data_IF_798915281813
#
_entry.id   IF_798915281813
#
_cell.length_a   1.000
_cell.length_b   1.000
_cell.length_c   1.000
_cell.angle_alpha   90.00
_cell.angle_beta   90.00
_cell.angle_gamma   90.00
#
_symmetry.space_group_name_H-M   'P 1'
#
loop_
_entity.id
_entity.type
_entity.pdbx_description
1 polymer ?
#
# COMPACT_ATOMS: atom_id res chain seq x y z
N UNK A 1 -28.35 29.85 -3.12
CA UNK A 1 -28.25 29.26 -2.24
C UNK A 1 -27.32 28.56 -2.19
N UNK A 2 -26.06 28.72 -1.31
CA UNK A 2 -25.03 28.02 -1.38
C UNK A 2 -24.85 27.01 0.09
N UNK A 3 -24.86 25.83 -0.35
CA UNK A 3 -25.41 24.88 0.45
C UNK A 3 -23.79 25.03 0.97
N UNK A 4 -23.58 25.37 2.52
CA UNK A 4 -22.11 25.03 3.10
C UNK A 4 -22.58 23.53 3.59
N UNK A 5 -20.86 22.90 2.75
CA UNK A 5 -21.04 21.52 2.95
C UNK A 5 -20.36 21.91 4.41
N UNK A 6 -21.02 21.05 5.71
CA UNK A 6 -20.82 21.08 6.69
C UNK A 6 -18.86 20.73 6.48
N UNK A 7 -18.11 21.41 7.24
CA UNK A 7 -16.79 20.55 7.15
C UNK A 7 -16.62 19.29 8.45
N UNK A 8 -16.05 18.40 7.70
CA UNK A 8 -16.10 16.69 8.30
C UNK A 8 -15.32 17.66 9.71
N UNK A 9 -16.10 16.83 10.69
CA UNK A 9 -15.11 17.47 12.62
C UNK A 9 -14.23 16.37 12.42
N UNK A 10 -14.44 15.31 11.90
CA UNK A 10 -13.79 13.26 11.97
C UNK A 10 -12.82 13.30 10.73
N UNK A 11 -11.83 12.55 11.36
CA UNK A 11 -10.63 12.10 10.28
C UNK A 11 -11.09 10.80 10.57
N UNK A 12 -11.68 10.29 11.27
CA UNK A 12 -11.97 8.75 11.29
C UNK A 12 -13.53 8.29 11.15
N UNK A 13 -13.02 6.37 10.12
CA UNK A 13 -14.26 6.13 9.74
C UNK A 13 -14.21 5.10 10.81
N UNK A 14 -15.37 4.45 11.08
CA UNK A 14 -16.14 3.61 12.62
C UNK A 14 -16.34 2.70 11.29
N UNK A 15 -15.66 1.25 12.00
CA UNK A 15 -16.03 0.08 10.93
C UNK A 15 -17.08 -0.52 12.01
N UNK A 16 -17.82 -1.96 10.82
CA UNK A 16 -18.50 -2.41 11.49
C UNK A 16 -18.56 -3.25 12.75
N UNK A 17 -17.14 -3.57 13.12
CA UNK A 17 -16.90 -4.15 13.98
C UNK A 17 -16.46 -2.85 15.33
N UNK A 18 -16.08 -1.56 14.88
CA UNK A 18 -16.34 -0.76 15.60
C UNK A 18 -14.44 -0.02 16.17
N UNK A 19 -13.50 -1.04 14.75
CA UNK A 19 -12.66 -0.18 14.65
C UNK A 19 -13.02 1.09 14.39
N UNK A 20 -11.64 2.12 14.34
CA UNK A 20 -11.54 3.64 14.09
C UNK A 20 -11.09 3.76 13.31
N UNK A 21 -10.87 3.82 11.92
CA UNK A 21 -10.23 3.91 10.57
C UNK A 21 -10.05 5.03 10.05
N UNK A 22 -8.33 6.02 10.74
CA UNK A 22 -7.87 6.85 10.51
C UNK A 22 -7.71 7.50 9.54
N UNK A 23 -8.28 7.95 8.50
CA UNK A 23 -7.87 8.95 7.01
C UNK A 23 -7.41 10.39 6.70
N UNK A 24 -6.52 10.52 6.12
CA UNK A 24 -6.07 12.11 5.82
C UNK A 24 -6.86 12.17 4.35
N UNK A 25 -7.68 13.85 3.42
CA UNK A 25 -8.35 13.99 2.59
C UNK A 25 -7.99 15.40 2.15
N UNK A 26 -7.42 15.26 0.96
CA UNK A 26 -6.56 16.98 0.11
C UNK A 26 -6.70 16.84 -0.70
N UNK A 27 -6.98 17.99 -0.76
CA UNK A 27 -7.00 19.00 -2.53
C UNK A 27 -8.99 18.77 -2.75
N UNK A 28 -8.90 18.77 -4.15
CA UNK A 28 -10.61 18.61 -4.87
C UNK A 28 -10.12 18.18 -6.34
N UNK A 29 -10.79 17.50 -6.75
CA UNK A 29 -11.32 16.87 -7.99
C UNK A 29 -11.07 15.36 -8.22
N UNK A 30 -10.72 14.43 -9.28
CA UNK A 30 -10.64 13.64 -9.31
C UNK A 30 -10.01 12.62 -7.96
N UNK A 31 -10.52 11.75 -7.58
CA UNK A 31 -10.17 10.86 -6.48
C UNK A 31 -8.98 10.01 -6.95
N UNK A 32 -7.91 10.16 -5.61
CA UNK A 32 -6.68 8.88 -6.04
C UNK A 32 -6.68 8.74 -3.82
N UNK A 33 -7.06 7.38 -4.06
CA UNK A 33 -6.95 6.92 -2.23
C UNK A 33 -5.62 5.84 -2.62
N UNK A 34 -4.88 5.98 -1.32
CA UNK A 34 -3.84 4.85 -1.17
C UNK A 34 -3.42 4.30 0.00
N UNK A 35 -3.36 3.11 -0.26
CA UNK A 35 -3.32 1.79 0.98
C UNK A 35 -1.51 1.86 0.90
N UNK A 36 -1.19 1.82 1.86
CA UNK A 36 0.15 1.87 2.37
C UNK A 36 0.66 0.57 2.85
N UNK A 37 2.06 0.32 2.68
CA UNK A 37 3.25 -1.00 2.91
C UNK A 37 3.05 -1.18 4.35
N UNK A 38 3.35 -2.38 4.46
CA UNK A 38 3.64 -2.89 5.96
C UNK A 38 5.11 -2.00 6.34
N UNK A 39 5.66 -1.76 7.45
CA UNK A 39 4.32 -1.52 8.62
C UNK A 39 4.21 -0.01 9.19
N UNK A 40 3.73 0.67 7.55
CA UNK A 40 3.94 2.01 7.51
C UNK A 40 2.14 2.68 7.53
N UNK A 41 1.80 3.86 7.79
CA UNK A 41 0.58 4.51 7.47
C UNK A 41 0.12 5.61 6.45
N UNK A 42 -0.55 6.56 6.61
CA UNK A 42 -0.96 7.16 5.85
C UNK A 42 0.01 8.48 5.67
N UNK A 43 0.88 9.04 6.31
CA UNK A 43 2.07 9.80 6.32
C UNK A 43 3.27 9.30 5.24
N UNK A 44 3.08 7.98 5.03
CA UNK A 44 4.38 7.32 3.75
C UNK A 44 3.70 8.04 2.46
N UNK A 45 2.48 8.55 2.50
CA UNK A 45 1.88 8.86 1.13
C UNK A 45 1.96 10.80 1.08
N UNK A 46 2.45 11.47 2.13
CA UNK A 46 2.35 12.42 1.74
C UNK A 46 2.94 13.62 1.01
N UNK A 47 3.70 12.97 0.66
CA UNK A 47 4.93 13.66 -1.04
C UNK A 47 3.49 13.73 -2.10
N UNK A 48 3.27 11.88 -2.48
CA UNK A 48 2.39 11.99 -3.38
C UNK A 48 0.62 12.95 -3.02
N UNK A 49 0.34 12.84 -1.89
CA UNK A 49 -0.70 13.39 -1.91
C UNK A 49 -0.52 14.99 -1.89
N UNK A 50 0.64 15.41 -1.66
CA UNK A 50 0.63 17.11 -1.78
C UNK A 50 0.95 17.27 -2.89
N UNK A 51 1.40 16.41 -3.54
CA UNK A 51 2.16 16.63 -5.31
C UNK A 51 0.54 16.76 -5.80
N UNK A 52 -0.70 15.62 -5.49
CA UNK A 52 -1.44 15.33 -6.48
C UNK A 52 -2.44 16.42 -6.02
N UNK A 53 -2.46 16.71 -4.69
CA UNK A 53 -3.47 18.27 -4.21
C UNK A 53 -3.11 19.76 -5.07
N UNK A 54 -1.96 19.50 -4.86
CA UNK A 54 -1.58 20.90 -6.16
C UNK A 54 -1.63 20.86 -7.34
N UNK A 55 -2.11 19.50 -8.16
CA UNK A 55 -2.20 19.25 -9.43
C UNK A 55 -3.44 18.77 -9.71
N UNK A 56 -4.91 19.65 -8.74
CA UNK A 56 -6.05 19.38 -9.07
C UNK A 56 -6.84 18.21 -8.72
N UNK A 57 -5.97 17.03 -8.22
CA UNK A 57 -6.65 16.21 -7.43
C UNK A 57 -7.02 15.90 -5.89
N UNK A 58 -8.45 15.30 -5.68
CA UNK A 58 -8.26 14.59 -4.15
C UNK A 58 -7.71 13.72 -3.79
N UNK A 59 -6.52 13.63 -3.07
CA UNK A 59 -5.83 12.83 -2.34
C UNK A 59 -6.61 12.25 -1.32
N UNK A 60 -6.64 10.81 -0.80
CA UNK A 60 -6.52 10.24 0.36
C UNK A 60 -6.35 9.40 0.70
N UNK A 61 -5.94 9.30 1.95
CA UNK A 61 -4.93 8.03 2.26
C UNK A 61 -5.47 7.99 4.10
N UNK A 62 -5.17 6.30 4.14
CA UNK A 62 -6.07 5.64 5.45
C UNK A 62 -4.67 5.08 6.42
N UNK A 63 -4.29 4.83 7.27
CA UNK A 63 -3.63 4.18 8.28
C UNK A 63 -4.79 2.53 8.69
N UNK A 64 -4.07 1.78 7.99
CA UNK A 64 -4.68 0.66 8.04
C UNK A 64 -5.51 0.26 9.56
N UNK A 65 -6.23 -0.47 10.07
CA UNK A 65 -6.05 -1.19 11.45
C UNK A 65 -4.49 -1.66 12.05
N UNK A 66 -4.45 -1.39 12.90
CA UNK A 66 -3.30 -1.46 14.04
C UNK A 66 -2.00 -0.74 13.50
N UNK A 67 -2.05 -0.19 12.58
CA UNK A 67 -1.27 0.94 12.17
C UNK A 67 -1.33 2.67 12.19
N UNK A 68 -0.25 3.32 12.50
CA UNK A 68 -0.70 4.88 12.96
C UNK A 68 -1.58 4.83 14.03
N UNK A 69 -2.51 5.92 13.70
CA UNK A 69 -3.67 6.76 14.52
C UNK A 69 -5.19 5.87 14.42
N UNK A 70 -5.01 4.78 13.51
CA UNK A 70 -6.07 3.78 13.76
C UNK A 70 -6.19 2.88 14.45
N UNK A 71 -7.14 2.04 15.44
CA UNK A 71 -7.14 1.73 16.39
C UNK A 71 -6.33 0.27 16.10
N UNK A 72 -5.61 0.19 17.35
CA UNK A 72 -5.04 -1.17 17.57
C UNK A 72 -5.47 -2.52 17.90
N UNK A 73 -6.73 -2.71 17.26
CA UNK A 73 -7.28 -4.14 16.93
C UNK A 73 -6.83 -4.96 17.86
N UNK A 74 -7.51 -5.78 18.22
CA UNK A 74 -6.41 -7.32 18.97
C UNK A 74 -7.11 -8.04 18.00
N UNK A 75 -7.82 -8.13 16.53
CA UNK A 75 -7.58 -9.23 15.66
C UNK A 75 -8.09 -8.47 14.56
N UNK A 76 -8.46 -9.61 13.55
CA UNK A 76 -8.73 -8.72 11.88
C UNK A 76 -7.82 -8.27 11.28
N UNK A 77 -6.01 -8.75 11.66
CA UNK A 77 -5.10 -8.61 11.05
C UNK A 77 -4.74 -9.50 9.46
N UNK A 78 -6.08 -9.89 8.98
CA UNK A 78 -6.03 -10.80 7.54
C UNK A 78 -6.19 -9.82 6.68
N UNK A 79 -6.14 -9.97 5.23
CA UNK A 79 -6.02 -9.36 3.93
C UNK A 79 -7.51 -8.76 4.02
N UNK A 80 -8.88 -10.11 4.39
CA UNK A 80 -10.17 -9.54 3.77
C UNK A 80 -10.53 -8.52 4.34
N UNK A 81 -10.32 -8.73 6.21
CA UNK A 81 -10.54 -7.25 6.93
C UNK A 81 -9.90 -6.08 6.74
N UNK A 82 -8.85 -5.62 6.00
CA UNK A 82 -8.29 -4.70 5.51
C UNK A 82 -8.83 -4.60 4.59
N UNK A 83 -9.47 -5.03 3.28
CA UNK A 83 -10.18 -5.03 2.52
C UNK A 83 -11.45 -3.94 2.63
N UNK A 84 -12.51 -4.65 3.64
CA UNK A 84 -13.50 -4.57 3.93
C UNK A 84 -13.51 -2.64 4.96
N UNK A 85 -11.89 -2.90 5.93
CA UNK A 85 -11.92 -1.45 6.12
C UNK A 85 -12.12 -0.24 5.31
N UNK A 86 -11.03 -0.68 4.25
CA UNK A 86 -10.89 0.30 3.05
C UNK A 86 -12.51 0.44 2.25
N UNK A 87 -12.72 -0.37 2.17
CA UNK A 87 -14.53 -0.32 1.60
C UNK A 87 -15.48 0.41 2.42
N UNK A 88 -15.45 0.38 4.05
CA UNK A 88 -15.90 1.37 5.05
C UNK A 88 -16.03 2.67 4.38
N UNK A 89 -14.22 2.82 4.44
CA UNK A 89 -13.73 4.74 4.25
C UNK A 89 -14.19 4.72 2.88
N UNK A 90 -14.51 4.02 1.79
CA UNK A 90 -14.91 4.37 0.73
C UNK A 90 -16.06 4.84 0.75
N UNK A 91 -17.16 3.75 0.92
CA UNK A 91 -18.51 4.12 1.30
C UNK A 91 -18.99 5.12 1.93
N UNK A 92 -18.32 5.81 3.66
CA UNK A 92 -18.62 6.48 4.32
C UNK A 92 -18.09 7.83 3.75
N UNK A 93 -17.27 7.89 2.62
CA UNK A 93 -17.28 9.21 2.22
C UNK A 93 -17.52 9.34 0.92
N UNK A 94 -18.01 8.37 0.49
CA UNK A 94 -19.02 8.05 -1.09
C UNK A 94 -18.61 8.57 -1.96
N UNK A 95 -17.16 8.30 -2.18
CA UNK A 95 -16.29 7.94 -3.20
C UNK A 95 -16.29 6.91 -4.14
N UNK A 96 -16.52 7.60 -5.74
CA UNK A 96 -16.79 7.25 -6.62
C UNK A 96 -16.01 7.31 -7.80
N UNK A 97 -15.37 6.75 -8.74
CA UNK A 97 -14.79 6.80 -10.13
C UNK A 97 -13.35 7.29 -9.82
N UNK A 98 -12.71 6.08 -8.09
CA UNK A 98 -11.37 6.01 -7.79
C UNK A 98 -10.64 5.89 -8.66
N UNK A 99 -9.31 6.88 -8.65
CA UNK A 99 -8.13 5.68 -8.63
C UNK A 99 -7.29 4.93 -7.47
N UNK A 100 -7.43 3.98 -7.51
CA UNK A 100 -6.91 3.29 -6.38
C UNK A 100 -5.60 2.66 -6.08
N UNK A 101 -4.77 3.41 -5.33
CA UNK A 101 -2.98 3.22 -5.13
C UNK A 101 -2.93 2.47 -4.13
N UNK A 102 -2.04 1.32 -4.14
CA UNK A 102 -1.49 0.29 -3.46
C UNK A 102 -0.05 0.08 -3.14
N UNK A 103 0.82 0.48 -2.40
CA UNK A 103 2.19 -0.16 -2.14
C UNK A 103 2.50 -1.56 -1.31
N UNK A 104 3.24 -2.32 -1.90
CA UNK A 104 3.53 -3.02 -1.12
C UNK A 104 2.48 -4.01 -0.56
N UNK A 105 2.27 -4.31 0.29
CA UNK A 105 1.00 -4.90 1.18
C UNK A 105 -0.36 -4.41 1.01
N UNK A 106 -0.25 -2.67 0.69
CA UNK A 106 -1.20 -2.25 0.25
C UNK A 106 -1.69 -2.58 -0.96
N UNK A 107 -0.83 -3.40 -2.08
CA UNK A 107 -1.15 -3.69 -3.36
C UNK A 107 -1.92 -5.03 -3.02
N UNK A 108 -1.69 -5.65 -1.86
CA UNK A 108 -2.53 -6.71 -1.79
C UNK A 108 -3.95 -6.13 -1.10
N UNK A 109 -4.06 -4.91 -0.35
CA UNK A 109 -5.36 -4.93 0.20
C UNK A 109 -6.15 -3.97 -1.03
N UNK A 110 -5.66 -2.96 -2.64
CA UNK A 110 -6.62 -3.09 -2.95
C UNK A 110 -6.85 -4.06 -4.35
N UNK A 111 -5.58 -5.18 -3.65
CA UNK A 111 -6.37 -6.87 -5.15
C UNK A 111 -7.49 -7.12 -4.24
N UNK A 112 -7.40 -7.53 -3.16
CA UNK A 112 -8.78 -8.06 -2.32
C UNK A 112 -9.55 -7.19 -1.83
N UNK A 113 -9.88 -5.85 -2.30
CA UNK A 113 -11.07 -5.03 -2.37
C UNK A 113 -11.41 -5.12 -3.26
N UNK A 114 -10.65 -5.12 -4.70
CA UNK A 114 -11.46 -5.35 -6.02
C UNK A 114 -11.84 -6.21 -6.01
N UNK A 115 -11.29 -7.78 -5.32
CA UNK A 115 -11.82 -9.28 -5.35
C UNK A 115 -13.23 -9.60 -4.73
N UNK A 116 -13.28 -8.71 -3.57
CA UNK A 116 -14.60 -9.22 -2.54
C UNK A 116 -15.41 -7.85 -2.71
N UNK A 117 -15.34 -6.72 -3.51
CA UNK A 117 -16.35 -5.85 -3.40
C UNK A 117 -16.26 -5.10 -4.93
N UNK A 118 -15.85 -6.01 -5.85
CA UNK A 118 -15.71 -5.20 -7.27
C UNK A 118 -15.00 -3.78 -7.93
N UNK A 119 -15.25 -3.61 -8.84
CA UNK A 119 -15.10 -1.89 -9.54
C UNK A 119 -15.96 -1.25 -9.72
N UNK A 120 -17.27 -1.34 -9.00
CA UNK A 120 -18.52 0.08 -8.62
C UNK A 120 -17.91 1.63 -8.94
N UNK A 121 -17.17 1.56 -7.45
CA UNK A 121 -16.25 2.76 -7.53
C UNK A 121 -15.04 2.88 -8.13
N UNK A 122 -14.38 2.07 -8.54
CA UNK A 122 -12.87 2.43 -9.04
C UNK A 122 -13.11 2.47 -10.58
N UNK A 123 -12.54 3.75 -10.77
CA UNK A 123 -11.87 3.60 -12.15
C UNK A 123 -10.64 3.60 -12.98
N UNK A 124 -10.00 3.32 -11.78
CA UNK A 124 -8.09 2.73 -12.18
C UNK A 124 -7.42 2.11 -10.70
N UNK A 125 -6.77 1.30 -11.02
CA UNK A 125 -5.67 0.58 -10.08
C UNK A 125 -4.36 0.80 -10.17
N UNK A 126 -3.86 1.01 -9.31
CA UNK A 126 -2.06 1.13 -9.75
C UNK A 126 -1.42 0.14 -8.10
N UNK A 127 -0.68 -0.52 -8.52
CA UNK A 127 -0.06 -1.41 -7.61
C UNK A 127 1.44 -1.11 -7.55
N UNK A 128 1.93 -1.25 -6.47
CA UNK A 128 3.54 -0.31 -6.39
C UNK A 128 3.91 -1.49 -5.75
N UNK A 129 5.30 -2.04 -6.52
CA UNK A 129 5.90 -2.72 -5.56
C UNK A 129 5.34 -3.84 -4.55
N UNK A 130 4.21 -4.36 -5.18
CA UNK A 130 2.97 -4.85 -4.59
C UNK A 130 3.49 -6.44 -4.01
N UNK A 131 2.28 -6.90 -3.24
CA UNK A 131 2.59 -8.08 -3.21
C UNK A 131 2.12 -9.36 -3.32
N UNK A 132 1.05 -8.96 -4.45
CA UNK A 132 0.07 -9.84 -5.66
C UNK A 132 1.38 -10.54 -6.25
N UNK A 133 1.19 -11.87 -7.14
CA UNK A 133 0.05 -12.47 -6.59
C UNK A 133 -0.30 -13.31 -5.24
N UNK A 134 0.85 -13.54 -4.85
CA UNK A 134 0.96 -14.65 -3.62
C UNK A 134 2.78 -14.31 -3.15
N UNK A 135 3.20 -13.78 -2.09
CA UNK A 135 4.68 -14.14 -1.29
C UNK A 135 5.08 -15.55 -1.25
N UNK A 136 4.60 -16.09 -0.81
CA UNK A 136 5.19 -17.32 0.22
C UNK A 136 5.44 -18.05 -1.30
N UNK A 137 6.42 -18.74 -0.90
CA UNK A 137 6.33 -20.23 -2.02
C UNK A 137 5.52 -21.53 -1.38
N UNK A 138 5.10 -22.01 -2.49
CA UNK A 138 4.06 -23.16 -2.77
C UNK A 138 4.09 -23.93 -3.54
N UNK A 139 3.48 -24.94 -3.83
CA UNK A 139 3.37 -25.79 -4.82
C UNK A 139 3.22 -25.38 -6.46
N UNK A 140 1.71 -24.29 -5.88
CA UNK A 140 1.21 -23.55 -7.00
C UNK A 140 2.15 -22.38 -7.28
N UNK A 141 3.51 -21.75 -6.54
CA UNK A 141 4.15 -20.80 -6.68
C UNK A 141 5.63 -20.99 -6.19
N UNK A 142 6.25 -21.69 -7.38
CA UNK A 142 7.53 -22.19 -6.77
C UNK A 142 8.48 -20.78 -6.75
N UNK A 143 8.07 -19.46 -7.42
CA UNK A 143 9.04 -18.34 -7.38
C UNK A 143 9.10 -17.74 -5.93
N UNK A 144 8.12 -18.24 -4.88
CA UNK A 144 7.62 -17.37 -4.11
C UNK A 144 9.12 -17.54 -3.29
N UNK A 145 9.14 -16.69 -1.80
CA UNK A 145 9.89 -16.81 -0.74
C UNK A 145 9.37 -18.00 0.52
N UNK A 146 10.47 -18.94 0.64
CA UNK A 146 10.38 -19.75 1.55
C UNK A 146 9.99 -19.14 2.99
N UNK A 147 8.96 -19.99 3.51
CA UNK A 147 8.35 -19.65 4.76
C UNK A 147 9.18 -18.77 5.96
N UNK A 148 10.60 -19.57 6.11
CA UNK A 148 11.73 -19.09 6.41
C UNK A 148 12.01 -17.49 6.96
N UNK A 149 11.93 -16.67 5.66
CA UNK A 149 12.22 -15.44 5.30
C UNK A 149 10.41 -14.73 5.92
N UNK A 150 9.68 -15.32 6.23
CA UNK A 150 8.55 -14.10 7.10
C UNK A 150 8.51 -14.69 8.74
N UNK A 151 9.06 -16.17 8.76
CA UNK A 151 9.25 -16.50 10.25
C UNK A 151 10.73 -15.50 10.85
N UNK A 152 11.73 -15.44 9.92
CA UNK A 152 12.64 -14.60 10.70
C UNK A 152 12.24 -12.91 10.78
N UNK A 153 11.64 -12.45 10.02
CA UNK A 153 10.77 -11.36 10.31
C UNK A 153 9.91 -11.37 11.23
N UNK A 154 8.77 -12.17 12.00
CA UNK A 154 8.56 -12.10 12.85
C UNK A 154 9.42 -11.98 13.99
N UNK A 155 10.45 -13.17 14.23
CA UNK A 155 11.26 -13.41 15.16
C UNK A 155 12.28 -12.20 16.03
N UNK A 156 12.19 -11.04 14.12
CA UNK A 156 13.34 -10.16 14.51
C UNK A 156 12.21 -8.93 14.99
N UNK A 157 11.13 -9.06 14.90
CA UNK A 157 9.98 -7.92 15.17
C UNK A 157 9.88 -8.51 16.72
N UNK A 158 9.69 -9.25 16.98
CA UNK A 158 9.54 -10.18 18.47
C UNK A 158 10.96 -9.80 19.51
N UNK A 159 11.35 -9.58 18.81
CA UNK A 159 13.26 -9.75 19.57
C UNK A 159 13.59 -8.21 20.44
N UNK A 160 13.60 -7.35 18.76
CA UNK A 160 13.66 -5.90 19.05
C UNK A 160 13.33 -5.01 18.09
N UNK A 161 12.02 -4.78 17.98
CA UNK A 161 11.31 -3.94 17.22
C UNK A 161 11.58 -2.81 16.94
N UNK A 162 12.60 -1.93 17.71
CA UNK A 162 13.19 -0.95 17.37
C UNK A 162 14.44 -1.24 16.47
N UNK A 163 15.43 -1.93 17.00
CA UNK A 163 16.33 -2.23 15.87
C UNK A 163 16.09 -2.60 14.29
N UNK A 164 15.06 -3.54 14.86
CA UNK A 164 14.56 -4.65 13.57
C UNK A 164 14.21 -3.41 12.39
N UNK A 165 13.60 -2.48 12.65
CA UNK A 165 13.05 -1.53 11.85
C UNK A 165 14.38 -0.74 11.07
N UNK A 166 14.96 -0.17 12.31
CA UNK A 166 16.43 0.20 11.32
C UNK A 166 17.36 -0.58 10.50
N UNK A 167 17.07 -2.10 10.95
CA UNK A 167 17.90 -3.00 9.86
C UNK A 167 16.78 -3.41 8.59
N UNK A 168 15.66 -3.23 8.73
CA UNK A 168 14.88 -3.52 7.70
C UNK A 168 14.82 -2.18 6.70
N UNK A 169 14.60 -0.82 7.13
CA UNK A 169 15.63 0.46 6.29
C UNK A 169 15.89 0.07 5.58
N UNK A 170 16.89 -0.71 5.73
CA UNK A 170 18.39 -1.20 5.15
C UNK A 170 18.24 -1.86 3.21
N UNK A 171 17.85 -2.63 3.02
CA UNK A 171 17.00 -3.69 2.15
C UNK A 171 15.89 -2.75 1.88
N UNK A 172 14.98 -2.16 2.14
CA UNK A 172 13.86 -0.98 2.10
C UNK A 172 14.20 0.00 1.30
N UNK A 173 15.15 0.50 1.51
CA UNK A 173 15.81 1.77 0.84
C UNK A 173 17.04 1.67 -0.19
N UNK A 174 17.35 0.52 0.25
CA UNK A 174 18.55 -0.12 -0.77
C UNK A 174 19.75 0.44 -0.65
N UNK A 175 19.86 1.13 1.00
CA UNK A 175 21.17 1.67 1.52
C UNK A 175 22.54 1.14 1.11
N UNK A 176 21.89 -0.40 1.27
CA UNK A 176 23.23 -1.73 0.90
C UNK A 176 23.80 -1.34 -0.24
N UNK A 177 23.39 -0.47 -1.12
CA UNK A 177 24.00 -0.80 -2.96
C UNK A 177 24.73 0.44 -3.09
N UNK A 178 25.81 -0.01 -3.77
CA UNK A 178 26.73 0.85 -4.13
C UNK A 178 26.34 2.43 -5.16
N UNK A 179 26.59 3.31 -4.31
CA UNK A 179 26.31 4.35 -4.99
C UNK A 179 24.57 5.14 -4.58
N UNK A 180 23.97 4.70 -3.59
CA UNK A 180 22.72 4.62 -2.77
C UNK A 180 22.87 6.18 -2.24
N UNK A 181 21.86 7.02 -2.58
CA UNK A 181 21.40 8.20 -1.90
C UNK A 181 20.24 8.80 -1.42
N UNK A 182 20.42 8.04 -0.01
CA UNK A 182 19.00 8.09 0.53
C UNK A 182 19.84 9.57 1.97
N UNK A 183 18.95 10.28 2.43
CA UNK A 183 18.72 10.92 3.32
C UNK A 183 18.46 10.25 4.66
N UNK A 184 19.21 10.38 6.22
CA UNK A 184 19.17 9.92 7.00
C UNK A 184 17.75 10.46 7.36
N UNK A 185 17.45 11.40 7.42
CA UNK A 185 16.14 11.80 7.71
C UNK A 185 14.65 10.44 7.22
N UNK A 186 15.10 10.47 5.95
CA UNK A 186 13.82 9.51 5.23
C UNK A 186 14.00 7.99 5.75
N UNK A 187 15.28 7.91 6.52
CA UNK A 187 15.35 6.03 7.35
C UNK A 187 14.98 6.54 8.80
N UNK A 188 15.20 7.76 9.18
CA UNK A 188 14.43 7.99 10.48
C UNK A 188 12.75 8.21 10.14
N UNK A 189 12.16 8.51 9.40
CA UNK A 189 11.17 9.09 9.02
C UNK A 189 10.16 7.32 9.21
N UNK A 190 11.04 6.81 8.14
CA UNK A 190 10.51 5.06 8.30
C UNK A 190 10.13 4.42 9.41
N UNK A 191 11.85 5.08 10.22
CA UNK A 191 11.46 3.96 11.79
C UNK A 191 10.59 4.70 12.63
N UNK A 192 10.43 5.88 12.69
CA UNK A 192 9.03 6.79 13.29
C UNK A 192 8.01 5.98 12.82
N UNK A 193 7.62 6.17 11.66
CA UNK A 193 6.41 5.71 11.22
C UNK A 193 5.99 3.98 11.26
N UNK A 194 6.88 3.40 11.19
CA UNK A 194 7.19 2.08 11.66
C UNK A 194 6.77 1.79 13.07
N UNK A 195 7.31 2.14 14.12
CA UNK A 195 6.82 2.38 15.31
C UNK A 195 5.68 2.75 16.32
N UNK A 196 5.14 3.01 15.48
CA UNK A 196 3.37 3.85 15.35
C UNK A 196 2.63 2.57 14.92
N UNK A 197 3.56 1.43 14.19
CA UNK A 197 2.00 0.16 14.10
C UNK A 197 2.13 -0.73 15.31
N UNK A 198 1.20 -1.06 16.19
CA UNK A 198 1.12 -2.24 17.11
C UNK A 198 2.27 -3.31 17.09
N UNK A 199 2.57 -4.05 17.96
CA UNK A 199 3.37 -4.81 17.80
C UNK A 199 2.70 -6.06 17.10
N UNK A 200 1.54 -6.53 17.76
CA UNK A 200 0.88 -7.74 17.55
C UNK A 200 0.51 -7.20 15.91
N UNK A 201 -0.38 -6.19 15.95
CA UNK A 201 -0.76 -5.68 14.22
C UNK A 201 0.54 -6.33 13.53
N UNK A 202 1.54 -5.95 13.39
CA UNK A 202 2.76 -5.81 12.79
C UNK A 202 2.78 -7.19 12.63
N UNK A 203 3.09 -8.17 13.83
CA UNK A 203 3.34 -9.19 13.24
C UNK A 203 2.20 -10.00 12.37
N UNK A 204 1.22 -9.60 12.84
CA UNK A 204 -0.13 -10.28 12.41
C UNK A 204 0.27 -10.16 10.84
N UNK A 205 0.16 -8.81 10.67
CA UNK A 205 0.07 -8.57 9.10
C UNK A 205 1.66 -9.45 8.54
N UNK A 206 2.42 -9.77 9.01
CA UNK A 206 3.43 -10.62 8.21
C UNK A 206 2.41 -11.92 7.53
N UNK A 207 1.50 -12.84 8.29
CA UNK A 207 0.65 -13.87 7.46
C UNK A 207 -0.08 -13.29 6.48
N UNK A 208 -0.98 -11.76 6.31
CA UNK A 208 -1.57 -11.25 6.12
C UNK A 208 -1.35 -11.20 4.41
N UNK A 209 -0.30 -10.43 4.26
CA UNK A 209 0.57 -10.10 3.23
C UNK A 209 1.61 -11.30 2.45
N UNK A 210 1.95 -12.13 2.99
CA UNK A 210 3.28 -12.82 3.23
C UNK A 210 1.94 -14.64 2.81
N UNK A 211 1.30 -14.86 3.18
CA UNK A 211 0.58 -16.32 2.95
C UNK A 211 -1.06 -16.13 2.29
N UNK A 212 -1.41 -14.90 1.80
CA UNK A 212 -2.74 -14.82 1.31
C UNK A 212 -2.48 -14.96 -0.09
N UNK A 213 -2.98 -15.87 -0.84
CA UNK A 213 -3.41 -16.03 -2.26
C UNK A 213 -4.16 -15.19 -2.83
N UNK A 214 -3.93 -14.02 -3.84
CA UNK A 214 -4.55 -12.97 -4.46
C UNK A 214 -4.79 -12.97 -5.58
N UNK A 215 -4.09 -14.41 -6.75
CA UNK A 215 -4.67 -15.01 -7.59
C UNK A 215 -5.76 -14.66 -8.39
N UNK A 216 -6.93 -14.79 -7.94
CA UNK A 216 -7.99 -14.87 -8.02
C UNK A 216 -8.66 -13.54 -7.88
N UNK A 217 -8.42 -12.89 -7.39
CA UNK A 217 -8.69 -11.66 -6.92
C UNK A 217 -8.12 -10.40 -8.22
N UNK A 218 -6.77 -10.67 -8.81
CA UNK A 218 -5.81 -10.19 -9.64
C UNK A 218 -6.84 -10.55 -10.86
N UNK A 219 -7.61 -11.79 -11.26
CA UNK A 219 -8.12 -11.75 -12.43
C UNK A 219 -9.74 -10.83 -12.56
N UNK A 220 -10.08 -10.38 -11.32
CA UNK A 220 -11.42 -10.00 -11.50
C UNK A 220 -11.02 -8.15 -11.77
N UNK A 221 -9.64 -7.87 -11.72
CA UNK A 221 -9.66 -6.66 -12.45
C UNK A 221 -10.17 -5.99 -13.68
N UNK A 222 -10.87 -5.37 -13.78
CA UNK A 222 -11.87 -5.49 -15.29
C UNK A 222 -11.57 -3.53 -15.40
N UNK A 223 -10.78 -2.92 -14.71
CA UNK A 223 -10.11 -1.84 -14.99
C UNK A 223 -9.50 -1.44 -15.45
N UNK A 224 -8.58 -0.52 -15.98
CA UNK A 224 -7.07 0.01 -16.16
C UNK A 224 -6.18 0.01 -15.25
N UNK A 225 -5.10 -1.17 -15.33
CA UNK A 225 -4.18 -1.13 -14.33
C UNK A 225 -2.93 -0.66 -14.54
N UNK A 226 -1.95 -0.06 -13.48
CA UNK A 226 -0.99 0.37 -13.83
C UNK A 226 0.24 -0.94 -12.67
N UNK A 227 1.14 -1.62 -13.21
CA UNK A 227 1.74 -2.06 -12.52
C UNK A 227 2.80 -1.51 -12.20
N UNK A 228 3.43 -0.86 -11.19
CA UNK A 228 4.73 -0.19 -11.14
C UNK A 228 5.46 -1.20 -10.32
N UNK A 229 7.02 -1.47 -10.59
CA UNK A 229 7.68 -2.40 -9.76
C UNK A 229 9.22 -1.52 -9.89
N UNK A 230 9.94 -1.76 -8.15
CA UNK A 230 10.62 -1.23 -8.31
C UNK A 230 11.86 -2.22 -8.84
N UNK A 231 13.42 -2.06 -9.85
CA UNK A 231 13.72 -2.55 -10.84
C UNK A 231 14.76 -3.39 -9.88
N UNK A 232 15.34 -2.66 -8.28
CA UNK A 232 16.11 -3.72 -7.35
C UNK A 232 15.50 -3.69 -6.07
N UNK A 233 14.20 -4.01 -6.32
CA UNK A 233 13.75 -4.61 -4.97
C UNK A 233 13.98 -6.01 -3.91
N UNK A 234 14.18 -5.71 -3.05
CA UNK A 234 14.77 -6.70 -2.35
C UNK A 234 14.10 -6.94 -1.32
N UNK A 235 12.78 -6.52 -1.21
CA UNK A 235 11.78 -6.73 0.14
C UNK A 235 10.43 -7.32 -0.97
N UNK A 236 10.16 -7.40 -2.04
CA UNK A 236 9.00 -8.09 -3.15
C UNK A 236 10.06 -7.98 -4.49
N UNK A 237 10.54 -9.27 -4.49
CA UNK A 237 10.70 -9.50 -6.10
C UNK A 237 10.19 -9.13 -7.31
N UNK A 238 10.85 -8.62 -8.27
CA UNK A 238 10.55 -7.45 -9.45
C UNK A 238 9.41 -8.89 -9.96
N UNK A 239 9.80 -10.37 -10.18
CA UNK A 239 9.03 -11.12 -10.72
C UNK A 239 7.32 -11.25 -10.26
N UNK A 240 7.25 -10.36 -9.58
CA UNK A 240 5.67 -10.52 -8.75
C UNK A 240 4.73 -9.54 -9.57
N UNK A 241 5.73 -8.32 -9.99
CA UNK A 241 4.82 -7.34 -11.20
C UNK A 241 4.81 -8.44 -12.48
N UNK A 242 5.63 -9.24 -12.80
CA UNK A 242 5.31 -10.01 -14.49
C UNK A 242 4.09 -11.04 -14.11
N UNK A 243 4.42 -11.43 -12.94
CA UNK A 243 2.89 -12.51 -12.40
C UNK A 243 2.06 -12.16 -12.48
N UNK A 244 2.25 -10.63 -12.01
CA UNK A 244 0.42 -10.42 -11.69
C UNK A 244 -0.25 -9.54 -13.05
N UNK A 245 0.71 -9.28 -13.63
CA UNK A 245 0.12 -8.81 -15.55
C UNK A 245 -0.39 -9.73 -15.66
N UNK A 246 0.07 -10.71 -15.31
CA UNK A 246 -0.64 -11.63 -16.82
C UNK A 246 -2.03 -12.38 -16.26
N UNK A 247 -2.24 -11.78 -15.02
CA UNK A 247 -3.68 -12.02 -14.44
C UNK A 247 -4.33 -10.96 -14.25
N UNK A 248 -4.09 -9.65 -14.42
CA UNK A 248 -5.08 -8.49 -14.95
C UNK A 248 -4.73 -8.28 -16.24
N UNK A 249 -6.09 -8.16 -16.72
CA UNK A 249 -6.46 -8.21 -18.08
C UNK A 249 -5.97 -7.29 -18.91
N UNK A 250 -6.20 -5.73 -17.98
CA UNK A 250 -5.53 -4.39 -18.87
C UNK A 250 -4.38 -4.06 -17.94
N UNK A 251 -3.63 -4.78 -17.63
CA UNK A 251 -2.28 -4.56 -17.03
C UNK A 251 -1.44 -3.29 -18.11
N UNK A 252 -1.06 -2.17 -17.61
CA UNK A 252 0.53 -2.09 -18.17
C UNK A 252 1.73 -1.86 -16.97
N UNK A 253 2.68 -2.50 -17.69
CA UNK A 253 4.10 -2.81 -16.40
C UNK A 253 4.77 -1.70 -16.89
N UNK A 254 5.23 -1.05 -15.77
CA UNK A 254 6.20 -0.18 -15.44
C UNK A 254 7.18 -0.39 -14.62
N UNK A 255 8.92 -0.97 -15.12
CA UNK A 255 9.82 -1.21 -14.04
C UNK A 255 10.56 -0.23 -13.84
N UNK A 256 10.92 0.53 -12.83
CA UNK A 256 12.04 1.81 -12.36
C UNK A 256 13.14 1.33 -12.20
N UNK A 257 13.94 1.47 -13.25
CA UNK A 257 15.54 1.01 -12.68
C UNK A 257 16.26 1.11 -11.68
N UNK A 258 16.93 -0.09 -10.91
CA UNK A 258 17.66 0.19 -9.97
C UNK A 258 16.67 1.28 -8.92
N UNK A 259 15.80 1.62 -8.26
CA UNK A 259 14.92 1.83 -7.68
C UNK A 259 14.95 0.42 -6.38
N UNK A 260 15.14 0.93 -5.13
CA UNK A 260 14.45 0.09 -4.25
C UNK A 260 13.17 -0.13 -3.84
N UNK A 261 12.52 -1.06 -3.30
CA UNK A 261 11.32 -1.27 -2.56
C UNK A 261 10.50 0.60 -2.01
N UNK A 262 11.37 1.06 -1.53
CA UNK A 262 10.96 2.49 -0.84
C UNK A 262 10.70 3.36 -2.41
N UNK A 263 10.36 3.21 -3.31
CA UNK A 263 10.89 4.13 -4.69
C UNK A 263 9.72 5.48 -4.61
N UNK A 264 8.56 5.43 -3.72
CA UNK A 264 7.41 6.34 -3.18
C UNK A 264 8.22 7.55 -3.00
N UNK A 265 9.26 7.40 -1.66
CA UNK A 265 9.71 8.33 -1.16
C UNK A 265 11.40 8.36 -1.56
N UNK A 266 11.91 7.66 -2.30
CA UNK A 266 13.46 7.59 -2.86
C UNK A 266 13.16 8.29 -4.48
N UNK A 267 12.23 7.75 -5.33
CA UNK A 267 11.84 8.41 -6.38
C UNK A 267 10.79 8.92 -6.94
N UNK A 268 10.32 9.96 -5.84
CA UNK A 268 9.08 10.80 -5.97
C UNK A 268 8.60 11.14 -7.41
N UNK A 269 9.16 12.03 -8.02
CA UNK A 269 8.94 12.53 -9.18
C UNK A 269 8.79 11.72 -10.05
N UNK A 270 9.16 10.42 -10.20
CA UNK A 270 9.18 9.17 -11.23
C UNK A 270 8.06 8.77 -11.00
N UNK A 271 7.34 8.94 -9.39
CA UNK A 271 6.10 7.81 -8.92
C UNK A 271 4.63 8.51 -9.52
N UNK A 272 5.47 9.97 -9.18
CA UNK A 272 4.23 10.78 -9.13
C UNK A 272 3.89 11.59 -10.68
N UNK A 273 5.00 11.62 -11.63
CA UNK A 273 4.88 11.75 -13.09
C UNK A 273 4.08 10.50 -13.42
N UNK A 274 4.60 9.29 -13.29
CA UNK A 274 3.78 7.97 -13.69
C UNK A 274 2.41 7.89 -13.23
N UNK A 275 2.46 8.79 -11.84
CA UNK A 275 0.81 8.57 -11.39
C UNK A 275 -0.26 9.10 -12.45
N UNK A 276 0.33 10.60 -12.30
CA UNK A 276 -0.69 11.73 -13.14
C UNK A 276 -0.61 11.33 -14.76
N UNK A 277 0.49 10.67 -15.79
CA UNK A 277 0.30 10.48 -16.23
C UNK A 277 -0.71 9.41 -16.82
N UNK A 278 -0.82 7.98 -15.84
CA UNK A 278 -1.78 7.02 -16.10
C UNK A 278 -2.92 7.78 -15.73
N UNK A 279 -3.53 8.47 -14.42
CA UNK A 279 -4.76 8.90 -14.20
C UNK A 279 -5.29 9.76 -15.60
N UNK A 280 -4.67 10.29 -16.10
CA UNK A 280 -5.20 11.36 -17.28
C UNK A 280 -5.24 10.25 -18.60
N UNK A 281 -4.81 9.28 -18.65
CA UNK A 281 -4.60 8.09 -19.62
C UNK A 281 -4.03 8.44 -20.52
N UNK A 282 -2.78 8.80 -20.26
CA UNK A 282 -1.63 9.26 -21.33
C UNK A 282 -0.51 7.82 -21.12
#
# INVERSE_FOLDING_TARGET
MSTLVAERTSSTVTTKDGTQIYYKDWGKGPTVTFSHGWPLNADAWESQMFFLSQNGFRAIAHDRRGHGRSTQATSGNEMDTYADDLAAVIEALDLKEITMVGHSTGGGEVARYIGRHGTDRVARAVLISAVPPLMLKTRGNPEGLPIDVFDNLRAGLTKDRSQFWRDFAVPFFGTNRKGAKVSQGILDDFWALSMQAGLKNAYECIKAFSETDLSEDLKKFDVPTLIMHAGDDQIVPVGHAERSAKLVKNARVKIVPNAPHGLTATHQDQVNAELVAFIKGN
#
